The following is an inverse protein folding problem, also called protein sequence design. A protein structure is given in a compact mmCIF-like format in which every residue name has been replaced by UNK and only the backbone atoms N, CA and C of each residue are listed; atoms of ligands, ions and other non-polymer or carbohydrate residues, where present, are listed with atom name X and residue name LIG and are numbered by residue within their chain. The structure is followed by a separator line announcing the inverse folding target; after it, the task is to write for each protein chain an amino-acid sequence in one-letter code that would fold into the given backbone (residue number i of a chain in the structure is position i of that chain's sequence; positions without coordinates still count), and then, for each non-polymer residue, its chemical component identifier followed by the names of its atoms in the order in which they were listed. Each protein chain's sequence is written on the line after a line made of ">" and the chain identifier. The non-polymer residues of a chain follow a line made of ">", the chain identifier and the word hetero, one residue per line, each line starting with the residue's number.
data_IF_893488055774
#
_entry.id   IF_893488055774
#
_cell.length_a   1.000
_cell.length_b   1.000
_cell.length_c   1.000
_cell.angle_alpha   90.00
_cell.angle_beta   90.00
_cell.angle_gamma   90.00
#
_symmetry.space_group_name_H-M   'P 1'
#
loop_
_entity.id
_entity.type
_entity.pdbx_description
1 polymer ?
#
# COMPACT_ATOMS: atom_id res chain seq x y z
N UNK A 1 -8.48 0.52 7.15
CA UNK A 1 -8.42 0.55 5.63
C UNK A 1 -7.90 1.66 4.83
N UNK A 2 -7.84 2.77 5.15
CA UNK A 2 -7.44 4.11 4.38
C UNK A 2 -6.17 3.87 4.31
N UNK A 3 -5.31 3.68 5.52
CA UNK A 3 -3.62 3.32 5.39
C UNK A 3 -3.25 2.27 4.64
N UNK A 4 -3.91 1.25 4.97
CA UNK A 4 -3.78 0.04 4.11
C UNK A 4 -3.84 -0.09 2.66
N UNK A 5 -4.77 1.15 2.21
CA UNK A 5 -4.55 1.19 0.69
C UNK A 5 -3.86 2.35 -0.22
N UNK A 6 -3.24 3.35 1.28
CA UNK A 6 -1.88 4.05 0.51
C UNK A 6 -0.89 3.11 0.65
N UNK A 7 -0.49 2.09 1.94
CA UNK A 7 0.73 1.49 1.66
C UNK A 7 1.10 1.22 0.40
N UNK A 8 0.57 0.44 -0.53
CA UNK A 8 1.29 0.26 -1.89
C UNK A 8 1.69 1.21 -2.37
N UNK A 9 0.49 2.59 -3.02
CA UNK A 9 1.38 3.80 -3.27
C UNK A 9 3.00 4.38 -3.03
N UNK A 10 2.48 4.47 -1.43
CA UNK A 10 3.47 4.37 -1.17
C UNK A 10 4.89 4.17 -1.21
N UNK A 11 4.89 2.43 -1.20
CA UNK A 11 6.03 1.64 -1.26
C UNK A 11 6.50 1.68 -2.73
N UNK A 12 5.45 2.19 -3.54
CA UNK A 12 6.10 2.07 -5.04
C UNK A 12 6.37 3.43 -5.62
N UNK A 13 6.06 4.25 -5.07
CA UNK A 13 6.91 5.67 -5.02
C UNK A 13 7.98 6.00 -3.87
N UNK A 14 8.41 5.37 -3.12
CA UNK A 14 9.34 5.64 -2.35
C UNK A 14 10.88 5.20 -3.42
N UNK A 15 11.42 5.83 -2.68
CA UNK A 15 13.48 6.06 -3.04
C UNK A 15 14.24 5.83 -2.07
N UNK A 16 15.34 5.73 -2.39
CA UNK A 16 16.58 5.52 -1.50
C UNK A 16 16.83 6.98 -1.18
N UNK A 17 16.28 7.90 -1.13
CA UNK A 17 16.65 9.76 -0.79
C UNK A 17 15.66 9.66 -0.26
N UNK A 18 14.40 9.52 -1.07
CA UNK A 18 13.50 10.01 -0.09
C UNK A 18 12.46 8.85 0.26
N UNK A 19 12.84 7.59 1.08
CA UNK A 19 11.68 6.50 1.74
C UNK A 19 10.29 7.05 2.13
N UNK A 20 9.52 6.42 1.60
CA UNK A 20 8.04 6.40 1.79
C UNK A 20 7.64 5.19 2.48
N UNK A 21 7.84 4.05 3.95
CA UNK A 21 7.33 3.30 3.91
C UNK A 21 6.94 3.64 5.41
N UNK A 22 6.17 4.64 5.66
CA UNK A 22 5.95 4.95 6.89
C UNK A 22 4.36 4.20 7.08
N UNK A 23 3.65 4.00 6.37
CA UNK A 23 2.47 3.62 6.24
C UNK A 23 2.42 1.91 6.16
N UNK A 24 3.94 1.66 5.86
CA UNK A 24 4.13 -0.11 5.73
C UNK A 24 3.54 -0.86 7.24
N UNK A 25 3.68 -2.06 7.27
CA UNK A 25 3.88 -2.82 7.98
C UNK A 25 5.36 -2.81 8.90
N UNK A 26 5.54 -2.52 10.53
CA UNK A 26 6.54 -2.77 10.93
C UNK A 26 6.85 -3.94 11.48
N UNK A 27 8.36 -3.91 11.85
CA UNK A 27 8.90 -5.13 12.42
C UNK A 27 9.57 -6.17 11.38
N UNK A 28 10.42 -7.25 11.69
CA UNK A 28 11.01 -8.19 11.51
C UNK A 28 10.38 -8.98 10.06
N UNK A 29 8.88 -9.15 10.72
CA UNK A 29 8.08 -9.97 9.83
C UNK A 29 7.26 -9.13 8.69
N UNK A 30 8.02 -7.95 8.34
CA UNK A 30 7.05 -7.30 7.42
C UNK A 30 7.56 -7.74 6.29
N UNK A 31 6.72 -7.61 5.25
CA UNK A 31 6.56 -8.00 4.04
C UNK A 31 7.32 -6.78 3.16
N UNK A 32 7.46 -5.59 3.48
CA UNK A 32 8.40 -4.55 3.30
C UNK A 32 9.65 -4.71 3.71
N UNK A 33 10.30 -4.61 2.74
CA UNK A 33 12.06 -4.98 2.96
C UNK A 33 12.74 -3.83 3.37
N UNK A 34 12.35 -2.47 3.57
CA UNK A 34 12.87 -1.46 4.14
C UNK A 34 12.10 -1.52 6.09
N UNK A 35 10.99 -1.91 6.15
CA UNK A 35 10.92 -2.52 7.41
C UNK A 35 11.18 -3.02 8.38
N UNK A 36 11.85 -4.15 7.43
CA UNK A 36 12.23 -5.36 7.88
C UNK A 36 14.02 -4.86 8.04
N UNK A 37 14.64 -4.24 7.16
CA UNK A 37 15.94 -3.70 7.52
C UNK A 37 15.83 -2.52 8.64
N UNK A 38 14.84 -1.53 8.80
CA UNK A 38 15.01 -0.54 9.76
C UNK A 38 14.51 -1.93 11.54
N UNK A 39 13.88 -2.57 11.37
CA UNK A 39 13.45 -3.37 12.43
C UNK A 39 15.01 -4.27 13.30
N UNK A 40 15.77 -4.31 12.03
CA UNK A 40 16.93 -5.15 12.71
C UNK A 40 18.12 -4.19 12.30
N UNK A 41 17.97 -2.72 12.53
CA UNK A 41 19.28 -1.98 12.55
C UNK A 41 19.62 -1.60 10.97
N UNK A 42 19.48 -2.39 10.29
CA UNK A 42 20.75 -3.01 8.83
C UNK A 42 19.78 -1.39 7.68
N UNK A 43 19.38 -0.64 7.99
CA UNK A 43 19.17 0.70 7.28
C UNK A 43 20.20 1.44 6.46
N UNK A 44 21.56 1.09 6.61
CA UNK A 44 22.64 2.21 6.30
C UNK A 44 23.02 0.81 4.91
N UNK A 45 22.60 0.04 5.24
CA UNK A 45 23.31 -1.39 3.82
C UNK A 45 21.82 -1.29 2.99
N UNK A 46 20.67 -0.83 3.33
CA UNK A 46 19.15 -1.17 2.56
C UNK A 46 19.63 -0.23 1.01
N UNK A 47 18.96 -1.00 0.38
CA UNK A 47 18.80 -0.91 -0.90
C UNK A 47 17.70 -1.25 -1.28
N UNK A 48 16.44 -0.20 -2.43
CA UNK A 48 15.45 -0.68 -3.19
C UNK A 48 16.00 -1.77 -4.33
N UNK A 49 14.68 -2.77 -4.19
CA UNK A 49 15.39 -4.03 -5.18
C UNK A 49 14.57 -4.15 -5.95
N UNK A 50 13.10 -3.40 -6.19
CA UNK A 50 12.19 -3.05 -6.96
C UNK A 50 12.13 -1.53 -7.57
N UNK A 51 11.72 -1.94 -9.24
CA UNK A 51 11.75 -0.99 -9.91
C UNK A 51 10.48 -0.18 -9.42
N UNK A 52 10.61 1.45 -9.39
CA UNK A 52 9.54 2.53 -8.73
C UNK A 52 8.78 2.65 -10.06
N UNK A 53 7.92 2.97 -9.88
CA UNK A 53 6.41 3.15 -10.62
C UNK A 53 6.89 4.78 -11.15
N UNK A 54 7.12 4.96 -12.49
CA UNK A 54 7.32 6.08 -13.21
C UNK A 54 6.28 7.21 -12.67
N UNK A 55 7.00 8.45 -12.84
CA UNK A 55 6.23 9.42 -12.14
C UNK A 55 4.84 9.68 -12.26
N UNK A 56 4.42 9.53 -14.28
CA UNK A 56 3.07 10.42 -14.76
C UNK A 56 2.38 8.72 -15.27
N UNK A 57 2.60 7.26 -14.46
CA UNK A 57 1.61 6.15 -13.84
C UNK A 57 1.34 6.41 -12.51
N UNK A 58 2.14 7.03 -11.69
CA UNK A 58 1.52 7.56 -10.43
C UNK A 58 0.74 8.46 -10.29
N UNK A 59 0.81 9.94 -11.15
CA UNK A 59 -0.01 10.56 -11.03
C UNK A 59 -1.53 9.91 -11.82
N UNK A 60 -1.29 9.58 -12.56
CA UNK A 60 -2.05 8.70 -13.34
C UNK A 60 -3.42 7.61 -12.26
N UNK A 61 -2.72 7.17 -11.51
CA UNK A 61 -3.07 6.03 -10.92
C UNK A 61 -3.77 6.35 -9.46
N UNK A 62 -3.36 8.27 -8.95
CA UNK A 62 -3.53 8.13 -7.24
C UNK A 62 -4.95 8.39 -7.49
N UNK A 63 -6.03 8.71 -8.35
CA UNK A 63 -6.89 9.07 -8.12
C UNK A 63 -7.47 8.05 -7.57
N UNK A 64 -7.19 6.72 -8.39
CA UNK A 64 -8.00 5.42 -7.80
C UNK A 64 -7.64 5.10 -6.13
N UNK A 65 -6.54 5.58 -5.89
CA UNK A 65 -5.84 5.04 -4.68
C UNK A 65 -7.06 6.34 -3.16
N UNK A 66 -6.94 7.68 -3.97
CA UNK A 66 -7.85 8.56 -3.40
C UNK A 66 -9.69 7.94 -3.40
N UNK A 67 -10.07 7.52 -4.56
CA UNK A 67 -11.56 6.95 -4.71
C UNK A 67 -11.63 5.75 -3.80
N UNK A 68 -11.18 4.89 -3.87
CA UNK A 68 -10.73 3.81 -3.01
C UNK A 68 -10.77 4.28 -1.60
N UNK A 69 -10.30 5.11 -1.33
CA UNK A 69 -9.79 5.84 0.46
C UNK A 69 -11.00 6.55 0.81
N UNK A 70 -11.98 7.09 0.30
CA UNK A 70 -13.12 8.09 0.64
C UNK A 70 -14.03 7.23 1.78
N UNK A 71 -14.05 7.34 2.76
CA UNK A 71 -14.70 7.00 4.27
C UNK A 71 -16.41 6.46 3.68
N UNK A 72 -17.19 7.45 2.91
CA UNK A 72 -18.20 6.66 2.25
C UNK A 72 -18.15 5.24 1.57
N UNK A 73 -17.14 4.79 1.24
CA UNK A 73 -16.48 3.63 0.66
C UNK A 73 -16.43 2.67 1.46
N UNK A 74 -15.32 3.06 2.36
CA UNK A 74 -15.08 2.36 4.02
C UNK A 74 -15.88 1.79 4.41
N UNK A 75 -16.37 2.61 5.08
CA UNK A 75 -17.68 2.86 5.70
C UNK A 75 -18.82 1.55 5.25
N UNK A 76 -18.94 1.18 4.00
CA UNK A 76 -19.73 0.15 3.50
C UNK A 76 -19.03 -1.54 4.05
N UNK A 77 -17.90 -1.25 4.07
CA UNK A 77 -16.91 -2.21 4.17
C UNK A 77 -16.92 -2.37 5.48
N UNK A 78 -17.12 -1.60 6.59
CA UNK A 78 -17.50 -2.01 8.14
C UNK A 78 -18.91 -3.00 8.38
N UNK A 79 -19.29 -2.86 7.82
CA UNK A 79 -20.89 -4.22 7.98
C UNK A 79 -20.78 -5.52 7.60
N UNK A 80 -18.87 -6.02 6.79
CA UNK A 80 -19.34 -6.94 5.98
C UNK A 80 -19.36 -8.82 6.49
N UNK A 81 -20.95 -8.52 7.47
CA UNK A 81 -21.09 -10.10 7.94
C UNK A 81 -21.73 -10.73 7.02
N UNK A 82 -22.44 -10.17 5.36
CA UNK A 82 -23.11 -10.48 4.66
C UNK A 82 -22.80 -10.46 3.29
N UNK A 83 -21.63 -10.67 3.15
CA UNK A 83 -20.98 -10.27 1.50
C UNK A 83 -21.09 -11.94 1.24
N UNK A 84 -21.86 -12.28 0.86
CA UNK A 84 -22.14 -13.69 0.30
C UNK A 84 -21.08 -13.86 -0.78
N UNK A 85 -20.21 -14.92 -0.85
CA UNK A 85 -18.88 -15.64 -1.55
C UNK A 85 -18.75 -15.35 -2.68
N UNK A 86 -20.28 -15.20 -3.58
CA UNK A 86 -20.26 -15.45 -5.00
C UNK A 86 -20.74 -14.50 -5.41
N UNK A 87 -21.10 -13.21 -5.11
CA UNK A 87 -21.42 -11.99 -5.68
C UNK A 87 -20.18 -11.54 -6.64
N UNK A 88 -18.58 -11.86 -6.48
CA UNK A 88 -18.02 -11.39 -7.50
C UNK A 88 -17.58 -12.29 -8.61
N UNK A 89 -18.32 -13.07 -9.22
CA UNK A 89 -18.34 -13.69 -10.39
C UNK A 89 -19.37 -13.61 -11.46
N UNK A 90 -19.77 -12.19 -11.18
CA UNK A 90 -21.64 -12.30 -12.04
C UNK A 90 -21.22 -10.47 -12.46
N UNK A 91 -20.13 -10.08 -12.72
CA UNK A 91 -20.03 -8.55 -13.00
C UNK A 91 -19.34 -8.59 -14.87
N UNK A 92 -20.06 -9.72 -15.57
CA UNK A 92 -19.56 -10.04 -17.04
C UNK A 92 -20.34 -10.10 -17.99
#
# INVERSE_FOLDING_TARGET
>A
MYNAIWVTYDHYSSTDEKPCHSRCPTGVESWCTWQRASAKGELALFKHDYKLLPPDVLTAIKPIYEDLSKSTLLERCLGGFNQNNNESYNQL
#
